data_IF_914923832684
#
_entry.id   IF_914923832684
#
_cell.length_a   1.000
_cell.length_b   1.000
_cell.length_c   1.000
_cell.angle_alpha   90.00
_cell.angle_beta   90.00
_cell.angle_gamma   90.00
#
_symmetry.space_group_name_H-M   'P 1'
#
loop_
_entity.id
_entity.type
_entity.pdbx_description
1 polymer ?
#
# COMPACT_ATOMS: atom_id res chain seq x y z
N UNK A 1 31.81 -62.61 -39.47
CA UNK A 1 30.67 -62.47 -38.60
C UNK A 1 30.44 -61.42 -37.56
N UNK A 2 31.76 -60.90 -36.68
CA UNK A 2 31.79 -60.45 -35.60
C UNK A 2 31.60 -59.20 -35.69
N UNK A 3 32.34 -58.04 -36.63
CA UNK A 3 32.06 -56.70 -37.13
C UNK A 3 31.11 -56.20 -37.45
N UNK A 4 29.73 -57.08 -37.52
CA UNK A 4 28.62 -56.69 -37.62
C UNK A 4 27.64 -56.62 -37.10
N UNK A 5 27.65 -57.53 -36.09
CA UNK A 5 26.79 -56.87 -34.66
C UNK A 5 27.43 -55.74 -33.57
N UNK A 6 28.67 -55.38 -33.87
CA UNK A 6 29.29 -54.42 -32.89
C UNK A 6 28.65 -53.21 -33.73
N UNK A 7 28.66 -53.21 -34.78
CA UNK A 7 28.03 -51.56 -35.79
C UNK A 7 26.43 -51.57 -34.77
N UNK A 8 25.82 -52.26 -35.10
CA UNK A 8 24.00 -52.40 -35.13
C UNK A 8 24.31 -52.00 -33.32
N UNK A 9 25.13 -53.02 -32.68
CA UNK A 9 24.57 -52.65 -30.84
C UNK A 9 25.15 -50.88 -30.60
N UNK A 10 26.51 -50.10 -31.71
CA UNK A 10 26.85 -49.09 -31.38
C UNK A 10 25.61 -48.29 -31.76
N UNK A 11 24.95 -48.25 -32.96
CA UNK A 11 24.22 -47.97 -33.42
C UNK A 11 22.17 -47.73 -32.91
N UNK A 12 22.50 -48.98 -32.52
CA UNK A 12 21.36 -48.92 -31.17
C UNK A 12 21.53 -48.13 -30.16
N UNK A 13 22.67 -47.94 -29.42
CA UNK A 13 22.76 -47.36 -28.35
C UNK A 13 22.88 -45.98 -28.32
N UNK A 14 23.64 -45.31 -29.53
CA UNK A 14 23.33 -43.90 -30.10
C UNK A 14 21.70 -43.44 -30.60
N UNK A 15 21.40 -44.25 -31.13
CA UNK A 15 19.60 -44.10 -31.57
C UNK A 15 18.94 -44.12 -30.42
N UNK A 16 19.44 -44.92 -28.86
CA UNK A 16 18.40 -44.68 -27.71
C UNK A 16 18.64 -43.50 -26.81
N UNK A 17 20.32 -42.82 -27.08
CA UNK A 17 20.73 -41.60 -26.48
C UNK A 17 20.43 -40.18 -27.32
N UNK A 18 19.94 -40.07 -28.40
CA UNK A 18 18.97 -39.20 -29.25
C UNK A 18 17.17 -39.23 -28.38
N UNK A 19 16.94 -40.35 -28.21
CA UNK A 19 15.34 -40.12 -27.98
C UNK A 19 15.50 -39.85 -27.18
N UNK A 20 16.25 -40.18 -25.73
CA UNK A 20 16.21 -39.64 -24.49
C UNK A 20 16.78 -37.98 -24.49
N UNK A 21 17.31 -37.71 -25.30
CA UNK A 21 17.74 -36.55 -25.12
C UNK A 21 16.56 -35.32 -26.08
N UNK A 22 15.82 -36.10 -26.68
CA UNK A 22 14.98 -35.55 -27.58
C UNK A 22 13.79 -35.29 -26.64
N UNK A 23 13.57 -36.50 -26.52
CA UNK A 23 12.54 -36.38 -25.09
C UNK A 23 12.95 -35.48 -23.79
N UNK A 24 13.65 -35.10 -23.57
CA UNK A 24 14.01 -34.55 -22.35
C UNK A 24 14.41 -32.98 -23.06
N UNK A 25 14.78 -32.52 -24.20
CA UNK A 25 15.07 -31.35 -24.61
C UNK A 25 12.87 -30.92 -25.17
N UNK A 26 12.47 -31.62 -25.08
CA UNK A 26 10.97 -31.33 -25.40
C UNK A 26 10.34 -31.29 -24.42
N UNK A 27 10.77 -32.27 -23.68
CA UNK A 27 9.82 -31.76 -21.84
C UNK A 27 10.09 -30.72 -21.31
N UNK A 28 12.04 -30.11 -21.64
CA UNK A 28 12.05 -29.00 -20.93
C UNK A 28 11.14 -27.71 -22.08
N UNK A 29 11.33 -27.40 -23.14
CA UNK A 29 10.44 -27.07 -23.77
C UNK A 29 8.88 -26.45 -23.59
N UNK A 30 8.15 -27.92 -23.48
CA UNK A 30 6.84 -27.91 -22.72
C UNK A 30 6.70 -27.02 -21.61
N UNK A 31 7.69 -27.47 -20.81
CA UNK A 31 8.12 -26.88 -18.87
C UNK A 31 8.05 -25.39 -19.13
N UNK A 32 8.60 -25.21 -20.37
CA UNK A 32 9.08 -23.46 -20.10
C UNK A 32 8.34 -22.78 -20.82
N UNK A 33 7.43 -23.86 -21.97
CA UNK A 33 6.34 -23.10 -22.48
C UNK A 33 5.03 -23.27 -21.40
N UNK A 34 4.74 -23.94 -20.49
CA UNK A 34 3.88 -23.99 -19.46
C UNK A 34 3.90 -22.95 -18.59
N UNK A 35 4.91 -22.88 -18.21
CA UNK A 35 5.86 -21.79 -16.93
C UNK A 35 5.67 -20.68 -17.88
N UNK A 36 5.61 -20.20 -18.94
CA UNK A 36 5.31 -18.86 -19.46
C UNK A 36 4.03 -18.69 -20.03
N UNK A 37 3.48 -19.61 -19.60
CA UNK A 37 1.89 -19.85 -19.97
C UNK A 37 1.37 -19.48 -18.58
N UNK A 38 1.83 -20.32 -17.41
CA UNK A 38 1.49 -19.81 -16.18
C UNK A 38 2.14 -18.36 -15.60
N UNK A 39 3.48 -18.21 -16.29
CA UNK A 39 4.00 -16.74 -15.78
C UNK A 39 3.34 -15.53 -16.19
N UNK A 40 2.24 -16.00 -17.24
CA UNK A 40 1.42 -14.75 -18.30
C UNK A 40 -0.26 -14.73 -17.72
N UNK A 41 -0.39 -15.25 -16.17
CA UNK A 41 -1.72 -14.87 -15.79
C UNK A 41 -1.29 -13.62 -15.10
N UNK A 42 -1.70 -12.34 -15.62
CA UNK A 42 -1.75 -11.25 -15.01
C UNK A 42 -1.80 -11.35 -13.13
N UNK A 43 -1.30 -10.79 -12.43
CA UNK A 43 -1.24 -10.82 -10.93
C UNK A 43 -2.11 -9.53 -11.22
N UNK A 44 -3.27 -10.06 -9.88
CA UNK A 44 -4.28 -8.64 -9.56
C UNK A 44 -4.49 -9.04 -8.29
N UNK A 45 -4.48 -8.33 -7.59
CA UNK A 45 -4.40 -7.89 -5.85
C UNK A 45 -3.50 -6.97 -5.23
N UNK A 46 -3.91 -7.11 -3.81
CA UNK A 46 -3.36 -6.21 -2.77
C UNK A 46 -2.25 -6.84 -1.83
N UNK A 47 -1.41 -6.64 -2.15
CA UNK A 47 -0.01 -6.77 -1.09
C UNK A 47 0.24 -6.02 0.10
N UNK A 48 0.03 -6.65 1.41
CA UNK A 48 0.66 -5.67 2.49
C UNK A 48 1.65 -5.53 2.78
N UNK A 49 2.66 -4.70 2.22
CA UNK A 49 4.22 -4.66 2.73
C UNK A 49 4.09 -4.07 3.94
N UNK A 50 4.85 -4.73 5.11
CA UNK A 50 6.11 -4.02 6.38
C UNK A 50 7.23 -3.64 5.59
N UNK A 51 7.01 -2.25 5.61
CA UNK A 51 7.70 -1.11 4.47
C UNK A 51 9.05 -0.75 5.72
N UNK A 52 10.53 -1.09 5.33
CA UNK A 52 11.58 -0.97 5.99
C UNK A 52 12.30 0.41 5.60
N UNK A 53 12.43 1.30 7.45
CA UNK A 53 13.70 2.39 7.06
C UNK A 53 14.11 1.96 6.20
N UNK A 54 14.75 3.67 5.72
CA UNK A 54 15.28 4.29 4.65
C UNK A 54 14.65 4.10 2.69
N UNK A 55 13.87 3.45 2.59
CA UNK A 55 12.89 2.97 1.78
C UNK A 55 12.28 3.86 1.22
N UNK A 56 11.51 4.91 0.33
CA UNK A 56 10.77 5.72 -0.05
C UNK A 56 9.63 4.31 -0.41
N UNK A 57 8.18 4.93 -0.21
CA UNK A 57 7.13 4.31 -0.95
C UNK A 57 7.00 4.07 -2.77
N UNK A 58 7.51 4.60 -3.26
CA UNK A 58 8.11 4.65 -4.69
C UNK A 58 9.26 3.21 -5.05
N UNK A 59 10.07 3.65 -4.01
CA UNK A 59 11.35 2.48 -4.24
C UNK A 59 10.66 1.20 -3.89
N UNK A 60 10.12 1.15 -3.12
CA UNK A 60 9.24 -0.28 -2.81
C UNK A 60 8.03 -0.71 -4.12
N UNK A 61 7.49 -0.10 -4.17
CA UNK A 61 6.51 0.34 -5.61
C UNK A 61 7.60 -0.41 -6.75
N UNK A 62 8.67 0.43 -7.08
CA UNK A 62 9.75 0.10 -8.35
C UNK A 62 10.40 -1.72 -8.31
N UNK A 63 10.63 -1.98 -7.37
CA UNK A 63 10.87 -3.18 -6.77
C UNK A 63 9.84 -4.31 -6.75
N UNK A 64 8.78 -3.88 -6.59
CA UNK A 64 7.95 -4.89 -6.74
C UNK A 64 6.76 -5.09 -8.14
N UNK A 65 7.39 -3.96 -9.08
CA UNK A 65 6.84 -4.33 -10.43
C UNK A 65 8.08 -5.23 -10.89
N UNK A 66 9.08 -5.75 -10.70
CA UNK A 66 9.30 -7.23 -11.14
C UNK A 66 9.48 -8.06 -10.42
N UNK A 67 9.12 -8.30 -9.22
CA UNK A 67 8.64 -9.63 -8.16
C UNK A 67 6.93 -10.12 -8.87
N UNK A 68 5.98 -8.91 -9.11
CA UNK A 68 4.73 -8.99 -9.82
C UNK A 68 4.87 -8.96 -11.29
N UNK A 69 5.69 -8.92 -11.86
CA UNK A 69 6.33 -9.28 -13.36
C UNK A 69 4.96 -8.11 -13.96
N UNK A 70 4.58 -6.96 -13.34
CA UNK A 70 3.33 -5.80 -13.47
C UNK A 70 3.96 -4.20 -13.75
N UNK A 71 3.78 -3.70 -14.72
CA UNK A 71 4.02 -2.40 -14.49
C UNK A 71 2.96 -1.26 -14.09
N UNK A 72 1.74 -2.41 -13.77
CA UNK A 72 0.51 -1.12 -13.19
C UNK A 72 0.91 -2.00 -11.56
N UNK A 73 1.28 -0.77 -10.64
CA UNK A 73 1.85 -1.03 -9.31
C UNK A 73 1.26 0.87 -8.82
N UNK A 74 0.57 0.70 -7.70
CA UNK A 74 0.32 1.69 -6.95
C UNK A 74 0.14 1.19 -5.30
N UNK A 75 0.57 2.28 -4.68
CA UNK A 75 0.07 2.00 -3.15
C UNK A 75 -0.83 2.67 -2.75
N UNK A 76 -1.59 2.51 -1.19
CA UNK A 76 -2.27 3.09 -0.92
C UNK A 76 -1.92 4.21 0.32
N UNK A 77 -1.28 5.60 -0.13
CA UNK A 77 -1.04 6.35 1.39
C UNK A 77 0.31 6.49 1.38
N UNK A 78 1.59 7.46 0.69
CA UNK A 78 2.50 7.52 1.22
C UNK A 78 2.96 7.22 2.40
N UNK A 79 4.55 6.63 2.81
CA UNK A 79 5.29 6.60 3.81
C UNK A 79 6.70 7.74 3.75
N UNK A 80 6.69 7.96 4.36
CA UNK A 80 8.13 8.52 4.65
C UNK A 80 9.68 8.10 4.29
N UNK A 81 10.99 7.80 4.15
CA UNK A 81 11.71 7.09 4.00
C UNK A 81 12.55 6.61 5.77
N UNK A 82 11.84 7.27 6.49
CA UNK A 82 12.20 6.69 7.85
C UNK A 82 11.44 5.98 8.23
N UNK A 83 9.87 6.12 7.71
CA UNK A 83 9.11 5.81 8.00
C UNK A 83 8.79 4.37 7.99
N UNK A 84 8.54 3.29 8.74
CA UNK A 84 7.93 2.09 8.73
C UNK A 84 6.53 1.42 8.68
N UNK A 85 6.38 0.21 8.42
CA UNK A 85 5.10 -0.24 8.90
C UNK A 85 4.21 -0.36 7.36
N UNK A 86 3.01 -0.74 7.61
CA UNK A 86 1.83 -1.07 7.07
C UNK A 86 1.86 -0.05 5.65
N UNK A 87 2.24 -0.73 4.61
CA UNK A 87 2.01 -0.68 2.84
C UNK A 87 1.18 -0.90 1.87
N UNK A 88 0.05 -1.16 1.93
CA UNK A 88 -0.84 -1.59 1.39
C UNK A 88 -0.54 -1.31 -0.37
N UNK A 89 0.08 -2.26 -1.40
CA UNK A 89 0.64 -1.99 -2.40
C UNK A 89 -0.56 -2.67 -3.49
N UNK A 90 -1.31 -2.11 -4.62
CA UNK A 90 -1.95 -2.22 -5.13
C UNK A 90 -1.25 -2.93 -6.66
N UNK A 91 -1.60 -4.16 -6.87
CA UNK A 91 -1.14 -5.19 -8.25
C UNK A 91 -1.99 -5.46 -9.27
N UNK A 92 -1.46 -4.69 -10.73
CA UNK A 92 -2.60 -4.98 -12.24
C UNK A 92 -3.83 -3.84 -11.64
N UNK A 93 -4.91 -4.50 -12.09
CA UNK A 93 -6.06 -4.10 -12.08
C UNK A 93 -6.53 -3.49 -10.72
N UNK A 94 -6.02 -4.24 -9.57
CA UNK A 94 -6.05 -3.47 -8.25
C UNK A 94 -6.04 -2.06 -7.82
N UNK A 95 -5.25 -1.44 -8.72
CA UNK A 95 -4.59 -0.12 -8.73
C UNK A 95 -5.99 0.77 -9.03
N UNK A 96 -6.87 0.16 -9.71
CA UNK A 96 -8.48 0.95 -9.60
C UNK A 96 -9.08 1.46 -8.20
N UNK A 97 -8.38 0.38 -7.22
CA UNK A 97 -9.20 0.41 -5.98
C UNK A 97 -8.33 1.37 -5.23
N UNK A 98 -7.23 1.94 -5.57
CA UNK A 98 -6.39 2.66 -4.69
C UNK A 98 -7.15 4.51 -4.03
N UNK A 99 -7.93 4.92 -5.17
CA UNK A 99 -9.09 6.06 -5.25
C UNK A 99 -9.76 5.57 -3.72
N UNK A 100 -10.62 4.43 -3.67
CA UNK A 100 -11.21 4.03 -2.42
C UNK A 100 -10.11 4.65 -1.24
N UNK A 101 -9.15 3.61 -1.06
CA UNK A 101 -8.09 3.82 -0.06
C UNK A 101 -7.77 4.70 0.16
N UNK A 102 -7.55 5.94 -0.04
CA UNK A 102 -7.28 6.97 0.25
C UNK A 102 -7.96 8.05 1.15
N UNK A 103 -9.23 7.39 1.50
CA UNK A 103 -10.08 8.12 2.41
C UNK A 103 -9.93 7.10 3.70
N UNK A 104 -9.22 5.92 3.62
CA UNK A 104 -8.71 5.08 5.05
C UNK A 104 -8.51 5.89 6.25
N UNK A 105 -8.96 5.35 6.80
CA UNK A 105 -8.02 5.86 8.66
C UNK A 105 -6.64 5.02 8.49
N UNK A 106 -5.68 5.86 9.55
CA UNK A 106 -4.43 4.98 9.57
C UNK A 106 -4.32 5.18 11.20
N UNK A 107 -3.60 4.44 11.61
CA UNK A 107 -3.49 4.19 12.94
C UNK A 107 -1.62 4.32 13.02
N UNK A 108 -1.06 5.14 13.66
CA UNK A 108 0.15 5.07 13.66
C UNK A 108 1.16 5.14 15.14
N UNK A 109 2.29 4.40 15.53
CA UNK A 109 3.30 4.61 16.81
C UNK A 109 4.57 5.91 15.91
N UNK A 110 3.99 6.80 17.01
CA UNK A 110 5.34 7.28 16.88
C UNK A 110 6.59 7.91 18.11
N UNK A 111 7.15 8.34 17.82
CA UNK A 111 8.30 8.62 18.93
C UNK A 111 8.16 10.47 18.36
N UNK A 112 7.83 11.13 19.63
CA UNK A 112 8.11 12.71 19.51
C UNK A 112 9.56 12.48 20.52
N UNK A 113 10.46 13.39 19.53
CA UNK A 113 11.62 14.15 20.63
C UNK A 113 11.17 15.25 20.89
N UNK A 114 10.77 15.83 22.02
CA UNK A 114 10.94 16.92 22.76
C UNK A 114 12.50 17.74 22.83
N UNK A 115 11.87 19.21 22.72
CA UNK A 115 13.52 19.93 22.66
C UNK A 115 14.08 20.30 21.95
N UNK A 116 13.67 19.00 20.53
CA UNK A 116 14.24 19.69 19.02
C UNK A 116 13.35 20.05 17.88
N UNK A 117 13.81 21.24 17.10
CA UNK A 117 13.18 21.91 16.27
C UNK A 117 14.02 21.52 15.02
N UNK A 118 13.46 21.18 13.95
CA UNK A 118 14.05 20.97 12.57
C UNK A 118 13.45 21.60 11.75
N UNK A 119 13.86 21.63 9.95
CA UNK A 119 13.30 22.24 9.03
C UNK A 119 12.43 21.39 8.57
N UNK A 120 13.14 19.90 8.39
CA UNK A 120 11.69 18.70 8.27
C UNK A 120 10.60 18.55 9.14
N UNK A 121 10.79 19.09 10.21
CA UNK A 121 9.42 18.51 11.71
C UNK A 121 9.83 16.60 11.90
N UNK A 122 10.94 16.63 11.56
CA UNK A 122 11.55 15.34 12.11
C UNK A 122 13.13 15.38 12.25
N UNK A 123 13.44 13.89 12.69
CA UNK A 123 15.05 14.07 13.17
C UNK A 123 15.89 13.98 11.90
N UNK A 124 15.73 13.67 10.82
CA UNK A 124 16.21 13.74 9.71
C UNK A 124 17.14 15.25 9.21
N UNK A 125 16.02 16.25 9.63
CA UNK A 125 16.37 17.56 9.18
C UNK A 125 17.74 18.42 9.49
N UNK A 126 17.86 19.70 9.34
CA UNK A 126 18.79 20.80 9.86
C UNK A 126 18.25 21.32 11.36
N UNK A 127 19.04 20.86 12.58
CA UNK A 127 18.42 21.65 13.44
C UNK A 127 18.45 22.87 13.27
N UNK A 128 17.26 23.51 13.93
CA UNK A 128 16.52 24.67 13.63
C UNK A 128 17.28 25.38 15.20
N UNK A 129 16.24 24.49 16.34
CA UNK A 129 16.59 25.17 17.53
C UNK A 129 16.12 24.19 18.65
N UNK A 130 17.48 24.30 19.73
CA UNK A 130 17.68 22.92 20.75
C UNK A 130 16.88 23.65 22.29
N UNK A 131 16.03 23.19 22.46
CA UNK A 131 15.92 23.61 24.65
C UNK A 131 16.17 22.52 25.67
N UNK A 132 16.17 22.76 26.78
CA UNK A 132 15.90 21.90 27.44
C UNK A 132 14.59 21.67 27.74
N UNK A 133 14.59 20.42 28.37
CA UNK A 133 13.25 20.37 28.81
C UNK A 133 12.84 19.51 29.81
N UNK A 134 11.59 20.18 30.38
CA UNK A 134 11.40 20.60 31.90
C UNK A 134 10.04 19.98 32.09
N UNK A 135 9.54 19.00 31.11
CA UNK A 135 7.42 18.49 31.11
C UNK A 135 7.57 17.56 31.92
N UNK A 136 6.80 17.42 32.50
CA UNK A 136 6.06 16.36 33.55
C UNK A 136 5.19 15.25 32.84
N UNK A 137 5.04 14.29 32.79
CA UNK A 137 3.95 13.04 32.08
C UNK A 137 2.89 13.77 31.69
N UNK A 138 2.25 14.34 33.57
CA UNK A 138 1.27 14.91 33.32
C UNK A 138 1.06 16.16 32.49
N UNK A 139 2.03 17.00 32.31
CA UNK A 139 1.85 18.31 31.55
C UNK A 139 1.54 17.99 29.93
N UNK A 140 2.49 16.63 29.61
CA UNK A 140 2.24 16.49 28.23
C UNK A 140 1.31 15.80 28.22
N UNK A 141 0.23 14.78 28.67
CA UNK A 141 -0.65 14.47 28.67
C UNK A 141 -1.78 15.04 28.93
N UNK A 142 -2.06 16.36 29.27
CA UNK A 142 -3.08 17.60 29.59
C UNK A 142 -2.86 18.26 28.24
N UNK A 143 -1.57 18.21 27.32
CA UNK A 143 -1.26 18.67 26.16
C UNK A 143 -1.92 18.07 25.03
N UNK A 144 -1.84 16.47 24.74
CA UNK A 144 -2.17 15.89 23.97
C UNK A 144 -4.08 15.76 23.90
N UNK A 145 -4.79 15.85 25.14
CA UNK A 145 -6.02 15.90 25.02
C UNK A 145 -6.71 17.57 23.83
N UNK A 146 -5.37 18.56 23.88
CA UNK A 146 -6.17 19.52 22.73
C UNK A 146 -6.17 19.05 21.83
N UNK A 147 -5.57 18.68 21.29
CA UNK A 147 -4.94 17.35 19.60
C UNK A 147 -6.15 16.46 18.89
N UNK A 148 -6.72 16.04 20.22
CA UNK A 148 -8.56 15.42 19.82
C UNK A 148 -9.57 15.70 19.00
N UNK A 149 -10.12 15.28 18.19
CA UNK A 149 -11.35 15.47 17.05
C UNK A 149 -10.52 16.55 15.97
N UNK A 150 -11.52 17.26 15.99
CA UNK A 150 -11.18 17.99 14.62
C UNK A 150 -10.12 19.22 14.74
N UNK A 151 -8.93 19.06 13.98
CA UNK A 151 -8.27 20.19 14.65
C UNK A 151 -7.47 21.14 12.71
N UNK A 152 -7.07 21.75 13.10
CA UNK A 152 -6.74 22.59 11.82
C UNK A 152 -5.03 22.26 11.92
N UNK A 153 -4.62 21.31 10.56
CA UNK A 153 -3.10 21.22 10.43
C UNK A 153 -2.42 22.21 9.39
N UNK A 154 -1.21 22.81 9.43
CA UNK A 154 -0.92 22.88 7.93
C UNK A 154 0.10 22.33 7.87
N UNK A 155 -0.54 21.93 6.38
CA UNK A 155 0.28 20.84 5.80
C UNK A 155 2.04 21.19 5.59
N UNK A 156 3.56 20.44 5.98
CA UNK A 156 4.60 20.95 6.21
C UNK A 156 5.48 21.09 4.67
N UNK A 157 6.15 21.56 4.47
CA UNK A 157 7.10 22.06 3.58
C UNK A 157 7.25 21.00 2.60
N UNK A 158 7.68 19.59 3.14
CA UNK A 158 8.47 18.18 3.04
C UNK A 158 7.36 17.34 2.36
N UNK A 159 6.11 17.93 2.09
CA UNK A 159 5.27 17.03 1.29
C UNK A 159 4.64 16.49 0.03
N UNK A 160 4.38 15.66 -0.66
CA UNK A 160 3.74 15.37 -1.65
C UNK A 160 2.26 16.71 -2.57
N UNK A 161 2.43 17.31 -1.31
CA UNK A 161 1.00 18.08 -2.10
C UNK A 161 1.39 19.39 -2.69
N UNK A 162 0.45 19.52 -3.94
CA UNK A 162 0.64 20.61 -5.09
C UNK A 162 0.46 22.02 -4.64
N UNK A 163 1.27 23.23 -4.43
CA UNK A 163 0.67 24.44 -4.80
C UNK A 163 0.83 25.22 -5.82
N UNK A 164 0.24 25.56 -6.74
CA UNK A 164 -0.04 26.02 -8.53
C UNK A 164 1.22 25.02 -9.02
N UNK A 165 0.73 24.02 -8.92
CA UNK A 165 0.74 22.58 -9.66
C UNK A 165 2.30 22.25 -9.72
N UNK A 166 3.10 22.41 -8.48
CA UNK A 166 5.03 22.22 -7.68
C UNK A 166 4.18 21.64 -6.68
N UNK A 167 5.40 20.71 -6.22
CA UNK A 167 5.12 19.47 -5.02
C UNK A 167 6.01 20.25 -4.16
N UNK A 168 5.27 20.40 -3.05
CA UNK A 168 6.32 21.67 -1.90
C UNK A 168 7.36 21.18 -1.62
N UNK A 169 7.76 19.55 -1.38
CA UNK A 169 8.89 19.03 -1.36
C UNK A 169 9.95 19.62 -2.53
N UNK A 170 9.53 19.79 -3.55
CA UNK A 170 10.13 20.22 -4.77
C UNK A 170 10.59 21.62 -4.42
N UNK A 171 10.10 22.21 -3.98
CA UNK A 171 10.07 23.72 -3.71
C UNK A 171 10.72 24.12 -2.66
N UNK A 172 10.92 23.27 -1.35
CA UNK A 172 11.58 22.70 -0.32
C UNK A 172 13.29 22.92 -0.82
N UNK A 173 13.40 22.04 -1.20
CA UNK A 173 14.41 21.13 -1.80
C UNK A 173 15.89 22.46 -2.40
N UNK A 174 14.54 23.69 -3.12
CA UNK A 174 15.00 24.73 -3.93
C UNK A 174 15.40 25.75 -2.93
N UNK A 175 15.05 25.43 -1.45
CA UNK A 175 15.20 26.63 -0.33
C UNK A 175 13.88 27.80 -0.93
N UNK A 176 12.87 27.46 -1.39
CA UNK A 176 11.42 28.15 -1.32
C UNK A 176 10.70 27.98 -0.65
N UNK A 177 10.26 28.67 0.36
CA UNK A 177 9.09 28.76 1.03
C UNK A 177 7.64 29.24 0.75
N UNK A 178 6.52 28.67 0.99
CA UNK A 178 5.40 29.33 0.29
C UNK A 178 4.51 28.96 1.21
N UNK A 179 3.44 30.00 1.36
CA UNK A 179 2.15 29.92 2.15
C UNK A 179 1.20 28.45 1.64
N UNK A 180 1.30 28.23 3.25
CA UNK A 180 0.50 26.44 3.24
C UNK A 180 -1.02 26.90 3.69
N UNK A 181 -2.31 27.14 2.85
CA UNK A 181 -3.11 27.03 4.06
C UNK A 181 -3.71 26.10 4.87
N UNK A 182 -4.22 26.25 5.99
CA UNK A 182 -4.39 25.18 7.51
C UNK A 182 -5.51 24.02 6.78
N UNK A 183 -5.70 22.65 7.17
CA UNK A 183 -6.49 21.74 6.62
C UNK A 183 -7.04 21.25 7.63
N UNK A 184 -8.42 20.93 7.81
CA UNK A 184 -9.44 20.12 8.38
C UNK A 184 -8.56 18.94 8.61
N UNK A 185 -8.35 18.28 10.04
CA UNK A 185 -7.97 16.72 9.70
C UNK A 185 -8.47 16.19 11.74
N UNK A 186 -8.61 15.19 11.67
CA UNK A 186 -9.52 14.56 12.33
C UNK A 186 -8.51 13.24 13.15
N UNK A 187 -8.35 13.73 14.42
CA UNK A 187 -7.54 12.70 15.60
C UNK A 187 -8.26 12.01 16.16
N UNK A 188 -8.55 11.05 15.93
CA UNK A 188 -9.78 9.88 16.64
C UNK A 188 -9.12 9.56 17.50
N UNK A 189 -7.72 8.85 18.18
CA UNK A 189 -7.47 8.59 19.05
C UNK A 189 -5.78 8.83 19.14
N UNK A 190 -5.36 9.41 20.35
CA UNK A 190 -3.82 10.08 20.38
C UNK A 190 -3.57 9.79 22.06
N UNK A 191 -3.05 8.72 22.36
CA UNK A 191 -2.42 8.16 23.81
C UNK A 191 -1.07 8.33 23.74
N UNK A 192 -0.43 8.84 24.96
CA UNK A 192 0.56 8.55 25.36
C UNK A 192 1.13 7.13 25.88
N UNK A 193 1.46 6.00 25.36
CA UNK A 193 2.30 4.94 25.21
C UNK A 193 3.13 4.72 26.28
N UNK A 194 4.51 5.96 25.90
CA UNK A 194 5.96 5.91 26.74
C UNK A 194 6.17 7.39 27.13
N UNK A 195 6.76 7.38 28.25
CA UNK A 195 7.58 8.98 28.23
C UNK A 195 8.50 8.60 29.14
N UNK A 196 9.34 9.43 28.47
CA UNK A 196 10.66 9.13 29.06
C UNK A 196 11.11 10.69 28.41
N UNK A 197 11.76 11.52 29.77
CA UNK A 197 12.38 12.40 30.02
C UNK A 197 12.21 13.84 28.38
N UNK A 198 13.19 13.36 27.48
CA UNK A 198 12.80 14.20 26.11
C UNK A 198 11.95 13.38 25.26
N UNK A 199 12.16 12.34 25.38
CA UNK A 199 10.90 11.33 24.45
C UNK A 199 9.74 10.79 24.48
N UNK A 200 8.88 11.07 23.79
CA UNK A 200 7.54 10.40 23.94
C UNK A 200 7.33 9.23 23.02
N UNK A 201 6.75 8.17 23.44
CA UNK A 201 5.49 7.32 22.14
C UNK A 201 4.15 7.71 22.96
N UNK A 202 3.85 7.60 21.54
CA UNK A 202 2.63 8.33 21.35
C UNK A 202 2.22 7.11 20.19
N UNK A 203 0.38 6.65 20.38
CA UNK A 203 -0.34 5.90 19.32
C UNK A 203 -1.49 7.13 18.85
N UNK A 204 -1.42 7.29 17.91
CA UNK A 204 -2.14 8.01 16.97
C UNK A 204 -2.99 7.67 15.77
N UNK A 205 -4.83 7.74 16.03
CA UNK A 205 -5.83 6.97 15.09
C UNK A 205 -6.15 8.56 14.09
N UNK A 206 -5.95 8.38 13.21
CA UNK A 206 -6.29 9.81 12.63
C UNK A 206 -6.60 9.52 10.96
N UNK A 207 -7.62 10.52 10.55
CA UNK A 207 -7.93 10.58 9.29
C UNK A 207 -7.54 10.92 8.03
N UNK A 208 -7.41 10.84 6.77
CA UNK A 208 -6.50 11.16 5.59
C UNK A 208 -6.04 12.40 5.81
N UNK A 209 -4.66 12.27 5.30
CA UNK A 209 -4.20 14.00 5.26
C UNK A 209 -3.58 14.26 6.58
N UNK A 210 -3.45 13.83 7.54
CA UNK A 210 -2.96 13.92 8.66
C UNK A 210 -1.40 13.32 8.50
N UNK A 211 -0.32 14.65 8.95
CA UNK A 211 0.97 14.69 8.90
C UNK A 211 1.41 14.64 10.51
N UNK A 212 2.12 13.68 10.55
CA UNK A 212 1.86 13.41 12.12
C UNK A 212 3.71 13.91 12.50
N UNK A 213 4.84 14.02 11.95
CA UNK A 213 5.87 15.03 11.55
C UNK A 213 5.01 16.37 12.07
N UNK A 214 4.06 16.95 11.68
CA UNK A 214 3.53 18.44 11.90
C UNK A 214 2.47 18.38 13.34
N UNK A 215 2.29 17.06 13.45
CA UNK A 215 1.48 16.97 14.89
C UNK A 215 2.37 16.84 16.11
N UNK A 216 3.47 16.39 15.82
CA UNK A 216 4.74 15.63 16.97
C UNK A 216 5.45 17.82 17.20
N UNK A 217 5.50 18.04 16.22
CA UNK A 217 5.93 19.73 15.83
C UNK A 217 4.69 20.65 17.02
N UNK A 218 3.76 20.53 16.66
CA UNK A 218 2.38 21.21 16.96
C UNK A 218 2.48 20.94 18.45
N UNK A 219 2.56 19.74 19.00
CA UNK A 219 2.38 19.51 20.43
C UNK A 219 3.74 19.89 20.96
N UNK A 220 4.76 20.08 20.60
CA UNK A 220 6.20 20.19 21.22
C UNK A 220 6.00 21.86 21.10
N UNK A 221 5.55 22.67 20.19
CA UNK A 221 5.47 24.00 20.55
C UNK A 221 4.26 24.38 21.83
N UNK A 222 3.02 23.54 21.66
CA UNK A 222 2.21 23.45 22.95
C UNK A 222 3.06 23.58 23.63
N UNK A 223 4.06 22.90 24.13
CA UNK A 223 4.27 22.58 25.55
C UNK A 223 5.64 23.54 25.77
N UNK A 224 5.65 24.66 24.84
CA UNK A 224 6.98 25.95 25.06
C UNK A 224 8.32 24.99 24.72
N UNK A 225 8.66 23.85 24.30
CA UNK A 225 10.13 23.47 24.59
C UNK A 225 10.45 23.25 23.02
N UNK A 226 9.27 23.04 22.00
CA UNK A 226 9.29 22.57 20.65
C UNK A 226 9.59 21.09 20.56
N UNK A 227 9.37 20.57 19.49
CA UNK A 227 9.65 19.11 19.02
C UNK A 227 9.45 18.47 17.94
N UNK A 228 10.34 17.27 17.33
CA UNK A 228 10.07 17.14 16.20
C UNK A 228 9.93 14.96 15.90
N UNK A 229 9.45 15.00 14.94
CA UNK A 229 9.28 13.34 15.03
C UNK A 229 10.47 12.30 14.87
N UNK A 230 10.82 11.47 15.79
CA UNK A 230 12.15 10.91 15.68
C UNK A 230 11.80 9.44 14.93
N UNK A 231 10.47 9.24 15.36
CA UNK A 231 10.40 7.40 14.48
C UNK A 231 8.78 7.45 14.15
N UNK A 232 8.79 6.97 13.28
CA UNK A 232 7.04 6.30 12.82
C UNK A 232 7.18 4.78 12.38
N UNK A 233 5.84 4.42 12.73
CA UNK A 233 5.54 2.95 12.19
C UNK A 233 3.97 3.21 11.94
N UNK A 234 3.34 2.48 10.81
CA UNK A 234 2.40 2.63 10.71
C UNK A 234 1.85 1.35 10.76
N UNK A 235 0.99 0.89 11.79
CA UNK A 235 0.58 0.17 12.47
C UNK A 235 -1.16 -0.12 11.47
N UNK A 236 -1.76 0.44 11.20
CA UNK A 236 -2.97 0.19 10.57
C UNK A 236 -3.29 1.15 9.38
N UNK A 237 -3.61 0.42 7.99
CA UNK A 237 -4.09 1.44 7.22
C UNK A 237 -5.78 1.06 6.70
N UNK A 238 -6.53 1.84 6.90
CA UNK A 238 -8.04 0.92 7.01
C UNK A 238 -8.02 -0.19 7.50
N UNK A 239 -8.50 -1.34 6.85
CA UNK A 239 -8.51 -2.53 7.68
C UNK A 239 -7.19 -3.17 7.29
N UNK A 240 -6.32 -3.53 7.15
CA UNK A 240 -5.03 -4.12 6.86
C UNK A 240 -3.98 -3.46 8.20
N UNK A 241 -3.69 -4.52 8.71
CA UNK A 241 -2.29 -4.33 9.88
C UNK A 241 -1.69 -4.65 9.84
N UNK A 242 -0.39 -4.71 10.77
CA UNK A 242 1.03 -4.90 10.24
C UNK A 242 1.27 -6.58 10.86
N UNK A 243 0.00 -6.98 11.61
CA UNK A 243 0.04 -8.27 11.63
C UNK A 243 0.34 -8.97 10.39
N UNK A 244 -0.48 -8.43 9.57
CA UNK A 244 -1.16 -9.00 8.19
C UNK A 244 0.22 -8.82 7.18
N UNK A 245 1.01 -7.54 7.18
CA UNK A 245 2.20 -7.77 6.41
C UNK A 245 3.25 -8.38 6.07
N UNK A 246 3.81 -8.67 5.06
CA UNK A 246 4.95 -8.90 4.52
C UNK A 246 6.40 -8.11 4.84
N UNK A 247 7.00 -8.76 5.44
CA UNK A 247 8.85 -7.81 5.55
C UNK A 247 9.01 -7.66 3.62
N UNK A 248 9.32 -6.78 3.77
CA UNK A 248 9.56 -6.20 1.60
C UNK A 248 11.01 -7.73 1.52
N UNK A 249 11.99 -7.46 1.89
CA UNK A 249 13.02 -8.63 1.64
C UNK A 249 12.14 -10.15 1.28
N UNK A 250 11.24 -10.48 2.07
CA UNK A 250 10.41 -11.65 1.82
C UNK A 250 10.07 -11.74 0.52
N UNK A 251 8.97 -10.40 0.16
CA UNK A 251 8.42 -10.13 -1.11
C UNK A 251 9.83 -10.44 -2.08
N UNK A 252 10.96 -9.74 -2.24
CA UNK A 252 12.13 -9.62 -2.71
C UNK A 252 12.55 -10.90 -3.52
N UNK A 253 12.32 -12.14 -2.19
CA UNK A 253 13.69 -13.26 -2.28
C UNK A 253 12.45 -14.22 -2.70
N UNK A 254 11.14 -14.03 -2.39
CA UNK A 254 10.42 -15.23 -3.02
C UNK A 254 9.90 -15.56 -4.20
N UNK A 255 10.04 -16.97 -4.85
CA UNK A 255 9.87 -17.24 -6.18
C UNK A 255 8.24 -17.78 -6.58
N UNK A 256 7.33 -17.72 -5.11
CA UNK A 256 5.89 -17.59 -5.12
C UNK A 256 5.11 -16.40 -4.86
N UNK A 257 5.29 -15.15 -5.65
CA UNK A 257 4.80 -13.68 -4.73
C UNK A 257 3.40 -13.68 -4.98
N UNK A 258 2.75 -14.70 -5.98
CA UNK A 258 1.19 -14.95 -6.24
C UNK A 258 0.36 -15.16 -4.54
N UNK A 259 1.02 -16.09 -3.67
CA UNK A 259 0.60 -16.33 -2.68
C UNK A 259 0.43 -14.94 -1.37
N UNK A 260 1.08 -14.04 -1.57
CA UNK A 260 0.61 -12.73 -0.71
C UNK A 260 -0.05 -11.98 -1.37
N UNK A 261 -0.56 -12.46 -2.59
CA UNK A 261 -1.47 -11.44 -2.89
C UNK A 261 -3.47 -11.61 -2.43
N UNK A 262 -3.99 -10.44 -2.12
CA UNK A 262 -5.63 -10.81 -1.38
C UNK A 262 -6.23 -10.15 -2.60
N UNK A 263 -7.43 -10.82 -2.52
CA UNK A 263 -8.26 -10.61 -3.81
C UNK A 263 -8.57 -9.02 -3.46
N UNK A 264 -8.88 -8.31 -4.40
CA UNK A 264 -9.44 -6.59 -4.27
C UNK A 264 -10.81 -6.38 -3.84
N UNK A 265 -11.27 -7.15 -3.78
CA UNK A 265 -12.77 -7.36 -2.77
C UNK A 265 -12.74 -7.14 -1.65
N UNK A 266 -11.90 -8.00 -1.30
CA UNK A 266 -11.40 -7.41 0.46
C UNK A 266 -11.26 -5.97 0.94
N UNK A 267 -11.25 -5.35 0.10
CA UNK A 267 -11.17 -3.60 0.26
C UNK A 267 -13.23 -3.39 0.47
N UNK A 268 -13.75 -3.95 0.24
CA UNK A 268 -15.29 -4.12 0.21
C UNK A 268 -16.23 -4.52 0.88
N UNK A 269 -15.48 -5.32 1.66
CA UNK A 269 -16.19 -6.34 2.60
C UNK A 269 -17.52 -5.74 3.13
N UNK A 270 -17.49 -4.80 3.80
CA UNK A 270 -18.71 -4.51 4.37
C UNK A 270 -19.53 -4.21 3.08
N UNK A 271 -19.92 -3.78 1.42
CA UNK A 271 -20.68 -4.44 1.18
C UNK A 271 -21.44 -5.82 0.96
N UNK A 272 -22.78 -6.06 0.50
CA UNK A 272 -23.13 -6.56 0.13
C UNK A 272 -23.14 -7.29 -1.05
N UNK A 273 -23.04 -8.85 -1.34
CA UNK A 273 -22.66 -9.74 -2.38
C UNK A 273 -23.68 -10.05 -3.56
N UNK A 274 -23.64 -9.61 -4.54
CA UNK A 274 -24.63 -10.41 -5.88
C UNK A 274 -23.76 -10.88 -6.96
N UNK A 275 -24.20 -12.11 -7.30
CA UNK A 275 -23.54 -13.12 -8.42
C UNK A 275 -24.72 -13.10 -9.21
N UNK A 276 -24.35 -12.57 -10.79
CA UNK A 276 -24.74 -12.25 -11.93
C UNK A 276 -25.03 -13.11 -12.62
N UNK A 277 -26.62 -12.97 -13.43
CA UNK A 277 -26.58 -14.33 -14.44
C UNK A 277 -25.26 -13.89 -15.64
N UNK A 278 -25.38 -15.19 -16.47
CA UNK A 278 -24.50 -14.70 -17.89
C UNK A 278 -25.11 -13.55 -18.71
N UNK A 279 -26.22 -12.81 -18.77
CA UNK A 279 -26.76 -11.77 -19.45
C UNK A 279 -26.45 -10.17 -18.52
N UNK A 280 -26.21 -10.68 -17.44
CA UNK A 280 -26.22 -9.17 -16.57
C UNK A 280 -24.43 -9.01 -16.37
N UNK A 281 -23.58 -10.15 -16.47
CA UNK A 281 -22.12 -10.12 -16.38
C UNK A 281 -21.63 -9.74 -17.94
N UNK A 282 -22.17 -10.19 -19.17
CA UNK A 282 -21.96 -9.48 -20.23
C UNK A 282 -22.71 -8.16 -20.22
N UNK A 283 -23.66 -7.70 -19.77
CA UNK A 283 -23.43 -6.09 -19.60
C UNK A 283 -22.47 -5.48 -18.94
N UNK A 284 -22.15 -5.72 -17.81
CA UNK A 284 -21.69 -5.20 -16.96
C UNK A 284 -19.93 -4.90 -17.29
N UNK A 285 -19.35 -6.40 -17.87
CA UNK A 285 -18.16 -6.12 -18.90
C UNK A 285 -18.17 -5.55 -20.04
N UNK A 286 -19.55 -5.01 -20.68
CA UNK A 286 -19.70 -3.98 -21.83
C UNK A 286 -19.50 -2.93 -21.26
N UNK A 287 -19.96 -2.53 -19.69
CA UNK A 287 -19.86 -0.95 -19.08
C UNK A 287 -21.64 -0.77 -19.26
N UNK A 288 -22.81 -1.35 -19.50
CA UNK A 288 -23.88 -0.98 -19.06
C UNK A 288 -24.83 -1.27 -18.07
N UNK A 289 -25.72 -0.88 -18.30
CA UNK A 289 -26.90 -0.72 -16.64
C UNK A 289 -27.22 -1.70 -16.80
N UNK A 290 -28.31 -2.09 -16.63
CA UNK A 290 -29.58 -2.98 -16.48
C UNK A 290 -30.51 -2.88 -15.18
N UNK A 291 -31.65 -2.99 -15.35
CA UNK A 291 -32.83 -3.06 -14.43
C UNK A 291 -32.37 -3.71 -13.27
N UNK A 292 -32.61 -3.80 -12.00
CA UNK A 292 -32.50 -4.50 -10.56
C UNK A 292 -33.88 -4.46 -9.72
N UNK A 293 -34.20 -5.46 -9.18
CA UNK A 293 -34.78 -5.29 -8.35
C UNK A 293 -34.76 -5.26 -6.41
N UNK A 294 -33.43 -5.16 -6.65
CA UNK A 294 -32.46 -5.55 -5.30
C UNK A 294 -32.65 -3.68 -5.00
N UNK A 295 -32.71 -3.79 -3.26
CA UNK A 295 -32.67 -2.87 -2.67
C UNK A 295 -31.34 -1.70 -3.23
N UNK A 296 -31.82 0.28 -3.18
CA UNK A 296 -30.88 0.35 -3.73
C UNK A 296 -29.11 0.66 -2.62
N UNK A 297 -28.58 0.59 -2.69
CA UNK A 297 -26.79 0.84 -2.32
C UNK A 297 -25.96 0.58 -3.40
N UNK A 298 -24.73 0.17 -2.25
CA UNK A 298 -23.41 -0.31 -2.93
C UNK A 298 -23.62 -2.09 -3.27
N UNK A 299 -23.20 -2.56 -3.67
CA UNK A 299 -22.63 -4.24 -4.61
C UNK A 299 -21.68 -4.50 -4.63
N UNK A 300 -20.57 -5.39 -3.89
CA UNK A 300 -19.80 -6.11 -4.88
C UNK A 300 -20.32 -6.89 -5.70
N UNK A 301 -20.14 -7.37 -7.30
CA UNK A 301 -20.82 -7.62 -8.20
C UNK A 301 -19.85 -8.74 -8.78
N UNK A 302 -20.13 -10.31 -8.44
CA UNK A 302 -19.33 -11.76 -9.25
C UNK A 302 -19.90 -12.03 -10.19
N UNK A 303 -19.32 -12.60 -11.53
CA UNK A 303 -19.53 -13.62 -12.13
C UNK A 303 -19.81 -14.78 -11.88
N UNK A 304 -20.45 -15.90 -12.46
CA UNK A 304 -20.74 -17.11 -12.54
C UNK A 304 -20.02 -18.00 -11.78
N UNK A 305 -18.35 -17.95 -12.37
CA UNK A 305 -17.76 -18.36 -11.72
C UNK A 305 -16.74 -18.07 -10.55
N UNK A 306 -17.45 -16.97 -10.35
CA UNK A 306 -16.92 -16.28 -8.31
C UNK A 306 -15.84 -15.60 -8.80
N UNK A 307 -15.72 -14.93 -9.93
CA UNK A 307 -14.23 -13.61 -10.43
C UNK A 307 -15.26 -12.54 -9.39
N UNK A 308 -14.63 -11.83 -8.83
CA UNK A 308 -14.98 -10.19 -8.76
C UNK A 308 -15.10 -9.29 -9.98
N UNK A 309 -15.85 -8.77 -10.25
CA UNK A 309 -16.25 -8.23 -11.51
C UNK A 309 -16.35 -6.71 -11.11
N UNK A 310 -16.89 -6.22 -9.96
CA UNK A 310 -17.10 -4.50 -10.09
C UNK A 310 -17.51 -4.04 -8.77
N UNK A 311 -17.31 -2.86 -8.10
CA UNK A 311 -18.04 -2.47 -7.67
C UNK A 311 -19.47 -1.66 -8.18
N UNK A 312 -20.70 -2.00 -7.43
CA UNK A 312 -22.01 -1.46 -8.52
C UNK A 312 -22.14 -1.06 -7.51
N UNK A 313 -23.28 0.10 -7.98
CA UNK A 313 -24.47 0.73 -7.28
C UNK A 313 -25.93 0.29 -7.69
N UNK A 314 -26.67 0.00 -7.47
CA UNK A 314 -28.11 0.40 -6.93
C UNK A 314 -28.94 1.70 -6.89
N UNK A 315 -29.48 2.36 -8.01
CA UNK A 315 -30.18 3.68 -7.83
C UNK A 315 -31.26 3.73 -8.74
N UNK A 316 -32.70 3.97 -8.01
CA UNK A 316 -33.88 3.85 -9.27
C UNK A 316 -33.73 2.37 -9.82
N UNK A 317 -33.64 1.62 -9.02
CA UNK A 317 -34.14 0.26 -9.73
C UNK A 317 -32.95 -0.21 -11.24
N UNK A 318 -32.03 0.92 -11.06
CA UNK A 318 -30.91 0.45 -11.81
C UNK A 318 -29.48 -0.02 -11.48
N UNK A 319 -28.81 -0.98 -11.52
CA UNK A 319 -27.49 -1.12 -11.46
C UNK A 319 -26.53 -0.64 -12.36
N UNK A 320 -25.68 0.00 -11.67
CA UNK A 320 -24.92 0.41 -12.24
C UNK A 320 -23.23 0.11 -11.79
N UNK A 321 -22.18 0.03 -12.64
CA UNK A 321 -20.71 -0.19 -12.33
C UNK A 321 -19.98 1.13 -11.91
N UNK A 322 -19.80 1.49 -10.90
CA UNK A 322 -18.90 2.16 -10.33
C UNK A 322 -17.35 1.95 -10.25
N UNK A 323 -16.79 0.83 -10.14
CA UNK A 323 -15.50 0.68 -10.40
C UNK A 323 -15.27 -0.93 -11.18
N UNK A 324 -14.96 -1.11 -12.29
CA UNK A 324 -14.51 -2.33 -12.74
C UNK A 324 -13.31 -2.88 -12.15
N UNK A 325 -13.22 -4.58 -12.18
CA UNK A 325 -11.39 -4.68 -11.82
C UNK A 325 -11.50 -5.81 -12.75
N UNK A 326 -12.12 -6.50 -13.40
CA UNK A 326 -11.82 -7.73 -14.61
C UNK A 326 -11.15 -6.94 -15.89
N UNK A 327 -10.23 -8.06 -16.23
CA UNK A 327 -9.60 -8.20 -17.12
C UNK A 327 -10.32 -8.07 -18.60
N UNK A 328 -9.76 -6.93 -19.75
CA UNK A 328 -10.67 -6.41 -20.70
C UNK A 328 -10.25 -7.70 -22.16
#
# INVERSE_FOLDING_TARGET
>A
MATSRYKVFQAVQYHTSYQEIAAAYVARVIFNVLLSIFNYRKMNGIVIVDKPQGWTSQDVTARLRRVFNTRRIGHGGTLDPMATGVLPVFVGRATRGVEFFEHAEKTYETVLQLGLTTDTEDTSGTTIEQKEVHISETEFSAVLQRFRGKIMQVPPMYSAMKVNGQKLCDLARKGREVERQPRPITIHRLELVEFDRNEAKILVECSKGTYIRTLCKDIGEALGCGGCMAALRRVTAGEYTIEEAVPLQELLDTEEPEKYLRHVDTMFRNYPAITLSPKQETRVRNGNSFSSNLAPGTYRTYGQNGDFLALSKIEDGVLSTIKSFFEV
#
